data_IF_565914714484
#
_entry.id   IF_565914714484
#
_cell.length_a   1.000
_cell.length_b   1.000
_cell.length_c   1.000
_cell.angle_alpha   90.00
_cell.angle_beta   90.00
_cell.angle_gamma   90.00
#
_symmetry.space_group_name_H-M   'P 1'
#
loop_
_entity.id
_entity.type
_entity.pdbx_description
1 polymer ?
#
# COMPACT_ATOMS: atom_id res chain seq x y z
N UNK A 1 -3.11 7.97 3.24
CA UNK A 1 -2.35 6.47 2.74
C UNK A 1 -3.83 5.38 3.11
N UNK A 2 -3.54 4.03 2.48
CA UNK A 2 -4.73 3.05 2.27
C UNK A 2 -5.01 2.83 3.89
N UNK A 3 -6.49 2.68 3.45
CA UNK A 3 -6.95 1.88 4.93
C UNK A 3 -7.29 0.20 4.46
N UNK A 4 -6.90 -0.57 5.70
CA UNK A 4 -6.97 -1.82 5.69
C UNK A 4 -7.52 -2.32 4.53
N UNK A 5 -8.95 -1.99 4.10
CA UNK A 5 -9.82 -2.71 3.63
C UNK A 5 -9.88 -2.15 2.37
N UNK A 6 -9.41 -1.15 1.46
CA UNK A 6 -8.90 -0.60 0.11
C UNK A 6 -7.36 -1.10 -0.30
N UNK A 7 -6.74 -1.20 0.72
CA UNK A 7 -5.40 -2.01 0.46
C UNK A 7 -5.58 -3.67 0.28
N UNK A 8 -6.48 -4.23 1.09
CA UNK A 8 -7.20 -5.29 0.91
C UNK A 8 -7.51 -5.89 -0.40
N UNK A 9 -8.19 -5.00 -1.10
CA UNK A 9 -8.68 -5.12 -2.40
C UNK A 9 -7.59 -5.12 -2.88
N UNK A 10 -6.79 -4.04 -3.14
CA UNK A 10 -5.71 -3.81 -3.81
C UNK A 10 -4.96 -5.14 -3.85
N UNK A 11 -4.43 -5.57 -2.62
CA UNK A 11 -2.95 -6.51 -2.63
C UNK A 11 -3.78 -8.05 -2.84
N UNK A 12 -5.17 -8.10 -2.79
CA UNK A 12 -6.01 -9.71 -2.67
C UNK A 12 -6.49 -9.46 -4.19
N UNK A 13 -6.54 -8.74 -5.42
CA UNK A 13 -7.23 -8.70 -6.65
C UNK A 13 -6.24 -9.43 -7.65
N UNK A 14 -6.50 -10.05 -8.44
CA UNK A 14 -5.15 -10.62 -9.90
C UNK A 14 -4.92 -9.28 -10.32
N UNK A 15 -4.37 -9.10 -10.95
CA UNK A 15 -3.42 -8.18 -11.98
C UNK A 15 -3.86 -7.90 -13.10
N UNK A 16 -5.34 -8.32 -13.04
CA UNK A 16 -6.43 -7.85 -14.86
C UNK A 16 -7.43 -7.59 -14.13
N UNK A 17 -7.43 -7.37 -13.09
CA UNK A 17 -8.78 -6.44 -12.49
C UNK A 17 -8.41 -5.17 -12.09
N UNK A 18 -9.31 -3.99 -12.55
CA UNK A 18 -9.35 -2.78 -12.24
C UNK A 18 -9.51 -2.35 -10.98
N UNK A 19 -9.05 -2.14 -9.97
CA UNK A 19 -8.41 -1.83 -8.67
C UNK A 19 -8.33 -0.21 -8.35
N UNK A 20 -9.14 0.90 -9.55
CA UNK A 20 -8.27 1.91 -9.38
C UNK A 20 -8.88 2.80 -8.15
N UNK A 21 -10.31 2.58 -7.98
CA UNK A 21 -10.84 3.45 -7.08
C UNK A 21 -10.41 2.97 -5.50
N UNK A 22 -9.63 1.94 -5.31
CA UNK A 22 -9.14 1.83 -3.73
C UNK A 22 -7.52 2.21 -3.74
N UNK A 23 -6.84 2.96 -4.47
CA UNK A 23 -5.89 3.66 -4.79
C UNK A 23 -6.24 5.38 -3.95
N UNK A 24 -5.36 5.72 -2.95
CA UNK A 24 -5.38 6.89 -2.34
C UNK A 24 -5.74 8.08 -3.14
N UNK A 25 -4.40 7.69 -4.06
CA UNK A 25 -3.54 8.54 -5.58
C UNK A 25 -3.55 7.84 -6.73
N UNK A 26 -3.67 8.21 -7.98
CA UNK A 26 -3.38 7.49 -9.27
C UNK A 26 -2.36 8.75 -9.58
N UNK A 27 -0.99 8.31 -10.52
CA UNK A 27 -0.37 9.25 -11.12
C UNK A 27 -0.91 10.07 -12.06
N UNK A 28 -0.76 11.28 -12.29
CA UNK A 28 -1.79 11.83 -13.46
C UNK A 28 -1.69 11.63 -14.98
N UNK A 29 -0.55 10.79 -15.00
CA UNK A 29 0.21 10.28 -16.41
C UNK A 29 0.59 8.62 -15.87
N UNK A 30 -0.47 7.49 -16.25
CA UNK A 30 -0.72 6.19 -16.03
C UNK A 30 0.04 5.36 -16.86
N UNK A 31 0.82 5.75 -18.42
CA UNK A 31 1.81 5.76 -18.63
C UNK A 31 2.97 5.83 -18.87
N UNK A 32 3.70 7.01 -18.07
CA UNK A 32 4.76 7.06 -17.40
C UNK A 32 4.47 8.15 -15.90
N UNK A 33 4.02 6.80 -14.99
CA UNK A 33 3.59 6.64 -13.67
C UNK A 33 4.55 7.69 -13.05
N UNK A 34 6.54 7.61 -12.93
CA UNK A 34 6.96 8.23 -12.70
C UNK A 34 7.58 9.75 -13.25
N UNK A 35 6.82 10.58 -14.08
CA UNK A 35 7.15 11.70 -14.92
C UNK A 35 6.26 12.09 -14.50
N UNK A 36 6.41 13.39 -14.11
CA UNK A 36 5.78 14.87 -13.96
C UNK A 36 5.23 15.44 -15.40
N UNK A 37 3.99 15.27 -15.64
CA UNK A 37 3.35 15.80 -17.23
C UNK A 37 2.53 17.25 -16.35
N UNK A 38 2.47 18.03 -16.82
CA UNK A 38 1.72 18.94 -16.75
C UNK A 38 0.19 18.58 -17.26
N UNK A 39 0.00 17.78 -18.22
CA UNK A 39 -1.17 16.83 -18.87
C UNK A 39 -1.45 16.04 -17.57
N UNK A 40 -2.60 15.99 -17.17
CA UNK A 40 -3.58 15.24 -17.09
C UNK A 40 -4.04 14.60 -17.43
N UNK A 41 -3.84 12.83 -18.08
CA UNK A 41 -3.77 11.98 -19.19
C UNK A 41 -4.81 10.89 -18.55
N UNK A 42 -6.40 11.32 -18.94
CA UNK A 42 -7.32 10.51 -18.27
C UNK A 42 -7.27 9.32 -18.77
N UNK A 43 -7.52 8.57 -18.21
CA UNK A 43 -7.62 7.04 -18.76
C UNK A 43 -8.82 6.11 -19.52
N UNK A 44 -9.16 7.20 -20.03
CA UNK A 44 -10.59 6.89 -21.13
C UNK A 44 -9.70 7.45 -22.33
N UNK A 45 -8.83 8.70 -22.05
CA UNK A 45 -8.35 9.41 -23.16
C UNK A 45 -7.35 8.47 -23.52
N UNK A 46 -6.27 7.82 -22.52
CA UNK A 46 -5.14 6.43 -23.25
C UNK A 46 -6.07 5.63 -23.89
N UNK A 47 -6.93 4.97 -23.39
CA UNK A 47 -8.27 4.14 -23.42
C UNK A 47 -8.27 4.14 -25.23
N UNK A 48 -8.73 5.44 -25.51
CA UNK A 48 -9.37 5.10 -26.51
C UNK A 48 -8.51 6.15 -27.59
N UNK A 49 -7.13 6.66 -27.07
CA UNK A 49 -5.73 6.62 -28.27
C UNK A 49 -5.14 5.63 -28.37
N UNK A 50 -4.97 4.60 -27.10
CA UNK A 50 -4.56 3.02 -27.50
C UNK A 50 -5.45 2.27 -28.94
N UNK A 51 -6.68 1.95 -28.69
CA UNK A 51 -7.76 2.11 -29.36
C UNK A 51 -7.41 2.40 -31.18
N UNK A 52 -7.39 3.59 -31.10
CA UNK A 52 -7.02 4.47 -32.46
C UNK A 52 -5.55 3.42 -33.08
N UNK A 53 -4.75 3.81 -32.38
CA UNK A 53 -3.37 3.22 -32.91
C UNK A 53 -3.47 1.74 -33.39
N UNK A 54 -3.87 0.93 -32.16
CA UNK A 54 -4.37 -0.47 -32.59
C UNK A 54 -5.00 -0.65 -34.01
N UNK A 55 -6.01 0.13 -33.90
CA UNK A 55 -7.01 0.04 -35.49
C UNK A 55 -6.43 0.25 -36.12
N UNK A 56 -5.28 1.65 -36.52
CA UNK A 56 -4.91 1.90 -37.72
C UNK A 56 -3.50 0.50 -37.65
N UNK A 57 -2.59 -0.09 -36.97
CA UNK A 57 -1.81 -1.06 -37.07
C UNK A 57 -2.64 -2.16 -38.00
N UNK A 58 -4.04 -2.56 -37.71
CA UNK A 58 -4.39 -3.79 -38.29
C UNK A 58 -5.21 -3.40 -39.85
N UNK A 59 -5.62 -1.86 -39.62
CA UNK A 59 -6.10 -1.55 -41.02
C UNK A 59 -5.27 -1.44 -41.99
N UNK A 60 -3.99 -1.11 -41.84
CA UNK A 60 -2.64 -1.09 -42.94
C UNK A 60 -2.55 -2.41 -43.08
N UNK A 61 -2.51 -3.47 -42.13
CA UNK A 61 -1.87 -4.70 -42.68
C UNK A 61 -0.48 -4.87 -42.24
N UNK A 62 -0.48 -6.39 -41.95
CA UNK A 62 1.03 -6.84 -41.25
C UNK A 62 2.17 -7.01 -41.82
N UNK A 63 2.09 -6.56 -43.11
CA UNK A 63 2.88 -6.72 -43.92
C UNK A 63 3.96 -5.60 -44.27
N UNK A 64 4.83 -5.92 -43.84
CA UNK A 64 6.23 -5.31 -43.81
C UNK A 64 6.87 -4.47 -42.29
N UNK A 65 5.86 -4.84 -41.46
CA UNK A 65 6.29 -4.57 -39.95
C UNK A 65 7.33 -5.00 -39.50
N UNK A 66 8.29 -4.59 -38.62
CA UNK A 66 9.03 -5.11 -37.75
C UNK A 66 9.02 -6.00 -36.70
N UNK A 67 9.69 -7.27 -36.24
CA UNK A 67 9.15 -8.05 -35.31
C UNK A 67 8.22 -7.48 -34.38
N UNK A 68 9.31 -6.13 -33.50
CA UNK A 68 7.87 -5.98 -32.46
C UNK A 68 6.02 -5.30 -32.51
N UNK A 69 6.49 -5.06 -33.97
CA UNK A 69 4.92 -4.53 -34.20
C UNK A 69 3.83 -5.58 -34.71
N UNK A 70 4.38 -6.50 -34.95
CA UNK A 70 3.54 -7.62 -35.35
C UNK A 70 2.74 -8.23 -34.03
N UNK A 71 3.04 -7.80 -32.80
CA UNK A 71 2.26 -8.02 -31.31
C UNK A 71 0.95 -8.28 -31.43
N UNK A 72 0.77 -6.59 -32.21
CA UNK A 72 -0.51 -6.17 -32.09
C UNK A 72 -1.64 -6.95 -33.12
N UNK A 73 -0.76 -7.67 -34.50
CA UNK A 73 -1.51 -8.47 -35.77
C UNK A 73 -1.92 -9.98 -35.12
N UNK A 74 -1.15 -10.15 -34.08
CA UNK A 74 -0.95 -11.76 -33.24
C UNK A 74 -2.31 -11.61 -32.41
N UNK A 75 -2.72 -10.09 -31.68
CA UNK A 75 -3.61 -10.12 -30.87
C UNK A 75 -4.89 -10.09 -31.60
N UNK A 76 -4.85 -9.88 -32.78
CA UNK A 76 -6.39 -9.61 -33.95
C UNK A 76 -6.54 -11.21 -33.96
N UNK A 77 -7.83 -11.63 -33.43
CA UNK A 77 -9.14 -12.63 -34.33
C UNK A 77 -9.86 -12.11 -35.00
N UNK A 78 -10.54 -12.08 -36.32
CA UNK A 78 -11.69 -12.13 -36.85
C UNK A 78 -12.89 -12.96 -36.65
N UNK A 79 -12.60 -14.20 -36.40
CA UNK A 79 -14.07 -14.90 -36.18
C UNK A 79 -13.97 -14.79 -34.62
N UNK A 80 -13.47 -14.42 -33.10
CA UNK A 80 -13.70 -13.54 -32.48
C UNK A 80 -14.13 -12.70 -31.97
N UNK A 81 -13.56 -11.02 -32.98
CA UNK A 81 -13.92 -10.55 -33.29
C UNK A 81 -15.55 -10.28 -34.04
N UNK A 82 -16.03 -11.38 -34.81
CA UNK A 82 -17.27 -10.96 -35.45
C UNK A 82 -17.94 -11.69 -34.27
N UNK A 83 -17.67 -11.90 -32.52
CA UNK A 83 -19.11 -12.25 -31.47
C UNK A 83 -18.77 -11.06 -30.69
N UNK A 84 -18.39 -9.65 -30.71
CA UNK A 84 -18.30 -8.52 -30.20
C UNK A 84 -19.74 -7.33 -31.18
N UNK A 85 -20.16 -6.92 -30.12
CA UNK A 85 -21.49 -6.16 -31.12
C UNK A 85 -20.25 -4.60 -31.36
N UNK A 86 -19.03 -4.32 -31.19
CA UNK A 86 -18.15 -3.23 -31.96
C UNK A 86 -16.87 -4.17 -31.53
N UNK A 87 -16.16 -3.17 -32.62
CA UNK A 87 -14.32 -3.50 -32.90
C UNK A 87 -13.50 -3.17 -31.71
N UNK A 88 -14.41 -2.04 -31.04
CA UNK A 88 -14.08 -1.73 -29.96
C UNK A 88 -14.41 -2.12 -28.36
N UNK A 89 -15.27 -3.21 -28.29
CA UNK A 89 -16.10 -4.10 -27.51
C UNK A 89 -14.44 -5.53 -27.56
N UNK A 90 -14.19 -5.81 -28.78
CA UNK A 90 -13.74 -6.66 -28.63
C UNK A 90 -12.08 -5.81 -28.44
N UNK A 91 -11.65 -4.74 -28.93
CA UNK A 91 -10.26 -4.75 -28.40
C UNK A 91 -10.52 -4.65 -26.67
N UNK A 92 -11.38 -3.42 -25.90
CA UNK A 92 -11.27 -4.04 -24.94
C UNK A 92 -11.62 -4.94 -23.78
N UNK A 93 -12.02 -6.34 -24.48
CA UNK A 93 -11.95 -7.55 -23.90
C UNK A 93 -11.08 -8.64 -23.99
N UNK A 94 -10.57 -8.85 -25.48
CA UNK A 94 -9.22 -9.18 -25.73
C UNK A 94 -7.91 -8.44 -26.12
N UNK A 95 -7.96 -7.39 -26.27
CA UNK A 95 -6.75 -7.06 -26.48
C UNK A 95 -6.20 -5.70 -25.52
N UNK A 96 -6.93 -5.21 -24.90
CA UNK A 96 -6.58 -4.35 -24.29
C UNK A 96 -5.85 -4.28 -22.95
N UNK A 97 -4.65 -4.47 -22.56
CA UNK A 97 -4.17 -4.63 -21.21
C UNK A 97 -4.49 -3.44 -20.42
N UNK A 98 -4.76 -3.32 -19.24
CA UNK A 98 -4.95 -2.54 -18.09
C UNK A 98 -3.63 -1.88 -17.76
N UNK A 99 -3.05 -0.92 -17.48
CA UNK A 99 -1.57 -0.75 -16.89
C UNK A 99 -1.71 -1.03 -15.47
N UNK A 100 -0.78 -1.63 -15.08
CA UNK A 100 0.13 -2.43 -14.06
C UNK A 100 -0.19 -1.34 -12.90
N UNK A 101 -0.50 -0.28 -12.91
CA UNK A 101 -0.55 0.97 -11.48
C UNK A 101 -1.97 0.66 -10.97
N UNK A 102 -3.24 0.44 -12.09
CA UNK A 102 -4.29 0.36 -11.66
C UNK A 102 -4.65 -0.91 -11.52
N UNK A 103 -4.10 -1.95 -11.54
CA UNK A 103 -4.89 -3.67 -11.60
C UNK A 103 -4.51 -4.00 -9.93
N UNK A 104 -4.96 -5.00 -9.30
CA UNK A 104 -4.66 -5.89 -8.40
C UNK A 104 -3.00 -6.34 -8.43
N UNK A 105 -2.32 -6.71 -6.95
CA UNK A 105 -1.29 -7.38 -6.92
C UNK A 105 -0.81 -8.78 -6.69
N UNK A 106 -2.23 -9.56 -6.93
CA UNK A 106 -2.03 -10.60 -6.49
C UNK A 106 -1.03 -11.27 -5.03
N UNK A 107 -1.28 -10.07 -4.60
CA UNK A 107 -0.16 -10.47 -2.80
C UNK A 107 -0.78 -11.40 -1.92
N UNK A 108 0.42 -12.68 -1.80
CA UNK A 108 -0.68 -13.35 -0.47
C UNK A 108 -0.11 -13.00 0.91
N UNK A 109 0.86 -12.24 1.04
CA UNK A 109 1.62 -11.64 2.38
C UNK A 109 2.57 -10.45 2.19
N UNK A 110 2.25 -9.78 2.96
CA UNK A 110 3.27 -8.46 3.42
C UNK A 110 3.78 -8.42 4.51
N UNK A 111 5.09 -8.05 4.18
CA UNK A 111 6.76 -8.04 4.82
C UNK A 111 6.71 -6.68 5.61
N UNK A 112 7.19 -6.26 6.87
CA UNK A 112 7.43 -5.24 7.57
C UNK A 112 8.35 -5.57 7.86
N UNK A 113 9.69 -4.71 7.98
CA UNK A 113 10.52 -4.70 9.33
C UNK A 113 10.23 -3.63 10.19
N UNK A 114 10.22 -3.83 11.36
CA UNK A 114 10.72 -3.13 12.52
C UNK A 114 11.80 -3.21 13.80
N UNK A 115 11.87 -1.90 13.85
CA UNK A 115 12.91 -1.56 15.10
C UNK A 115 12.32 -0.68 16.26
N UNK A 116 12.28 -1.17 17.35
CA UNK A 116 11.54 -0.75 18.27
C UNK A 116 12.06 -1.40 19.60
N UNK A 117 12.43 -0.61 20.66
CA UNK A 117 12.89 -0.60 21.93
C UNK A 117 11.92 -0.86 22.99
N UNK A 118 12.05 -1.92 23.67
CA UNK A 118 11.18 -2.75 25.01
C UNK A 118 11.60 -2.19 26.02
N UNK A 119 11.18 -1.11 27.06
CA UNK A 119 11.70 -0.26 28.07
C UNK A 119 11.79 -1.50 29.57
N UNK A 120 12.40 -0.90 30.78
CA UNK A 120 12.82 -1.70 31.52
C UNK A 120 11.35 -2.49 32.29
N UNK A 121 11.64 -3.13 32.99
CA UNK A 121 10.53 -4.34 33.42
C UNK A 121 10.10 -3.86 34.78
N UNK A 122 10.64 -3.04 34.97
CA UNK A 122 10.10 -1.90 36.90
C UNK A 122 8.04 -1.46 36.11
N UNK A 123 8.08 -1.44 35.12
CA UNK A 123 6.77 -1.31 34.62
C UNK A 123 5.67 -2.02 34.82
N UNK A 124 4.45 -1.66 35.32
CA UNK A 124 3.50 -2.83 35.52
C UNK A 124 2.91 -3.72 34.54
N UNK A 125 3.19 -2.71 32.92
CA UNK A 125 3.26 -3.55 32.09
C UNK A 125 4.55 -3.64 30.89
N UNK A 126 4.39 -4.36 29.72
CA UNK A 126 5.31 -3.61 29.03
C UNK A 126 5.20 -2.46 28.42
N UNK A 127 6.30 -1.64 27.73
CA UNK A 127 6.29 -0.07 27.70
C UNK A 127 7.42 -0.49 26.39
N UNK A 128 7.28 0.24 25.32
CA UNK A 128 7.90 0.31 24.11
C UNK A 128 8.03 1.96 23.57
N UNK A 129 9.33 2.28 23.20
CA UNK A 129 9.43 3.06 22.23
C UNK A 129 10.18 2.94 20.88
N UNK A 130 9.53 3.60 20.02
CA UNK A 130 9.68 3.30 18.45
C UNK A 130 10.83 4.64 18.26
N UNK A 131 11.95 4.77 18.15
CA UNK A 131 12.82 5.77 18.18
C UNK A 131 13.37 5.80 16.65
N UNK A 132 12.52 5.62 15.40
CA UNK A 132 13.32 5.59 14.14
C UNK A 132 14.59 5.67 13.87
N UNK A 133 15.32 4.30 14.30
CA UNK A 133 16.38 3.69 14.03
C UNK A 133 16.56 2.47 13.38
N UNK A 134 15.81 2.66 11.99
CA UNK A 134 15.69 1.59 10.70
C UNK A 134 14.87 0.75 10.20
N UNK A 135 13.86 0.57 10.63
CA UNK A 135 13.11 -0.12 10.83
C UNK A 135 11.97 0.27 9.38
N UNK A 136 10.82 -0.24 9.22
CA UNK A 136 9.80 0.65 7.77
C UNK A 136 9.46 1.58 9.06
N UNK A 137 9.35 1.78 9.95
CA UNK A 137 8.11 2.91 10.71
C UNK A 137 8.98 4.45 10.41
N UNK A 138 9.99 3.87 9.79
CA UNK A 138 11.01 5.74 9.64
C UNK A 138 10.91 6.14 8.13
N UNK A 139 10.37 5.07 7.78
CA UNK A 139 10.28 5.03 5.79
C UNK A 139 8.75 5.85 5.41
N UNK A 140 7.84 5.67 6.72
CA UNK A 140 6.27 6.34 6.31
C UNK A 140 6.64 7.44 6.60
N UNK A 141 7.57 8.68 6.35
CA UNK A 141 7.77 9.52 5.44
C UNK A 141 8.18 9.64 4.02
N UNK A 142 8.46 8.59 3.55
CA UNK A 142 9.08 8.36 2.30
C UNK A 142 7.94 7.65 1.44
N UNK A 143 6.90 6.99 2.10
CA UNK A 143 5.96 6.43 1.59
C UNK A 143 4.79 7.44 1.27
N UNK A 144 4.29 8.32 2.14
CA UNK A 144 3.36 9.12 2.07
C UNK A 144 3.92 10.53 0.80
N UNK A 145 4.99 10.83 0.85
CA UNK A 145 5.62 11.35 0.17
C UNK A 145 5.70 10.57 -1.12
N UNK A 146 6.12 9.47 -1.53
CA UNK A 146 5.72 8.76 -2.95
C UNK A 146 4.10 8.42 -3.39
N UNK A 147 3.55 8.35 -2.35
CA UNK A 147 1.60 8.53 -2.73
C UNK A 147 1.58 9.92 -2.80
N UNK A 148 2.14 11.12 -3.25
CA UNK A 148 1.46 12.33 -3.37
C UNK A 148 0.60 12.56 -2.45
N UNK A 149 0.84 12.27 -0.78
CA UNK A 149 -0.10 12.68 0.08
C UNK A 149 1.10 13.64 1.20
N UNK A 150 0.06 14.50 1.40
CA UNK A 150 0.28 15.31 2.69
C UNK A 150 1.00 14.99 3.85
N UNK A 151 2.21 14.97 4.17
CA UNK A 151 2.62 14.67 5.18
C UNK A 151 2.26 14.97 7.01
N UNK A 152 1.94 16.19 6.74
CA UNK A 152 1.03 16.67 8.09
C UNK A 152 0.22 15.77 8.28
N UNK A 153 -0.84 15.49 7.64
CA UNK A 153 -1.98 14.49 7.30
C UNK A 153 -2.19 13.07 8.87
N UNK A 154 -0.48 12.69 8.82
CA UNK A 154 -0.06 11.58 9.50
C UNK A 154 0.92 11.61 10.51
N UNK A 155 1.98 12.96 10.57
CA UNK A 155 2.73 12.94 11.43
C UNK A 155 2.75 14.16 12.04
N UNK A 156 3.08 14.15 13.48
CA UNK A 156 2.60 15.38 14.54
C UNK A 156 3.33 16.45 13.88
N UNK A 157 3.63 17.92 14.23
CA UNK A 157 4.32 18.80 14.26
C UNK A 157 6.01 18.27 15.14
N UNK A 158 6.95 18.33 14.41
CA UNK A 158 8.42 17.64 14.72
C UNK A 158 8.57 16.73 14.07
N UNK A 159 7.54 15.60 13.31
CA UNK A 159 8.04 14.32 12.28
C UNK A 159 8.19 13.37 12.82
N UNK A 160 8.11 13.71 14.53
CA UNK A 160 8.92 12.36 15.68
C UNK A 160 8.50 11.53 15.91
N UNK A 161 7.04 11.98 15.46
CA UNK A 161 5.29 10.74 15.97
C UNK A 161 4.32 11.17 15.18
N UNK A 162 3.20 10.36 14.97
CA UNK A 162 2.37 10.15 13.73
C UNK A 162 0.87 10.53 14.56
N UNK A 163 0.17 11.22 13.86
CA UNK A 163 -1.48 11.33 14.17
C UNK A 163 -2.30 10.48 14.55
N UNK A 164 -3.52 10.48 14.73
CA UNK A 164 -4.18 9.65 15.22
C UNK A 164 -4.79 9.07 13.95
N UNK A 165 -5.17 10.32 12.43
CA UNK A 165 -5.52 9.84 11.17
C UNK A 165 -4.14 8.07 10.77
N UNK A 166 -3.14 8.17 11.08
CA UNK A 166 -2.25 7.35 11.26
C UNK A 166 -2.43 6.20 11.67
N UNK A 167 -2.64 6.47 12.81
CA UNK A 167 -2.57 5.49 14.00
C UNK A 167 -4.23 4.50 13.31
N UNK A 168 -5.20 5.07 12.86
CA UNK A 168 -6.84 4.62 13.12
C UNK A 168 -6.91 4.46 11.83
N UNK A 169 -6.59 4.84 10.37
CA UNK A 169 -7.32 4.83 9.46
C UNK A 169 -6.15 3.99 8.54
N UNK A 170 -4.76 4.12 8.71
CA UNK A 170 -3.91 3.58 7.80
C UNK A 170 -3.39 2.18 8.27
N UNK A 171 -3.04 1.14 6.69
CA UNK A 171 -2.73 -0.21 6.71
C UNK A 171 -1.43 -0.58 7.22
N UNK A 172 -0.57 0.81 6.93
CA UNK A 172 1.20 0.77 7.56
C UNK A 172 1.28 0.52 8.96
N UNK A 173 0.19 1.96 9.79
CA UNK A 173 -0.25 1.62 10.88
C UNK A 173 -0.45 0.57 11.43
N UNK A 174 -1.59 -0.06 10.94
CA UNK A 174 -2.37 -1.30 11.53
C UNK A 174 -1.38 -2.64 11.61
N UNK A 175 -0.24 -2.68 10.77
CA UNK A 175 0.58 -3.78 10.35
C UNK A 175 1.61 -3.34 11.58
N UNK A 176 1.80 -2.37 12.42
CA UNK A 176 3.22 -2.03 13.60
C UNK A 176 1.87 -2.52 14.79
N UNK A 177 2.83 -3.62 15.32
CA UNK A 177 1.52 -4.21 16.68
C UNK A 177 2.26 -3.82 17.64
N UNK A 178 2.09 -2.01 17.98
CA UNK A 178 1.87 -1.26 18.72
C UNK A 178 0.97 -0.05 18.84
N UNK A 179 0.83 0.31 20.10
CA UNK A 179 -0.44 1.40 19.98
C UNK A 179 0.10 2.73 21.02
N UNK A 180 -0.01 3.96 20.69
CA UNK A 180 0.23 5.16 21.46
C UNK A 180 -0.69 5.22 22.62
N UNK A 181 0.05 4.98 23.36
CA UNK A 181 -1.21 4.98 25.01
C UNK A 181 -0.42 7.08 25.58
N UNK A 182 0.48 7.29 26.01
CA UNK A 182 1.21 8.85 26.01
C UNK A 182 2.39 9.26 25.10
N UNK A 183 2.32 10.23 25.62
CA UNK A 183 3.54 11.24 25.60
C UNK A 183 4.51 11.88 26.85
N UNK A 184 5.35 11.32 26.90
CA UNK A 184 6.29 11.69 27.70
C UNK A 184 7.62 12.70 28.26
N UNK A 185 7.63 13.87 28.66
CA UNK A 185 9.42 14.51 28.38
C UNK A 185 10.38 13.41 29.10
N UNK A 186 11.24 13.18 27.83
CA UNK A 186 12.35 13.03 28.11
C UNK A 186 13.04 13.16 29.06
N UNK A 187 13.39 14.69 29.81
CA UNK A 187 14.19 15.25 30.59
C UNK A 187 13.64 14.97 31.92
N UNK A 188 12.34 14.95 32.20
CA UNK A 188 11.05 14.10 33.30
C UNK A 188 9.87 13.30 32.95
N UNK A 189 10.18 12.00 32.95
CA UNK A 189 9.21 11.07 32.74
C UNK A 189 8.12 11.11 33.05
N UNK A 190 8.03 11.77 34.29
CA UNK A 190 6.43 11.65 35.14
C UNK A 190 5.63 13.17 34.84
N UNK A 191 6.28 13.92 33.46
CA UNK A 191 5.57 14.62 32.95
C UNK A 191 4.99 13.76 31.93
N UNK A 192 3.92 13.74 31.61
CA UNK A 192 3.11 12.92 30.62
C UNK A 192 1.63 13.99 29.81
N UNK A 193 1.60 13.72 28.97
CA UNK A 193 0.51 13.64 28.25
C UNK A 193 0.09 12.80 27.25
N UNK A 194 -1.64 12.66 27.31
CA UNK A 194 -1.94 11.94 26.28
C UNK A 194 -2.27 12.07 24.91
N UNK A 195 -2.16 13.34 24.73
CA UNK A 195 -2.02 13.93 22.96
C UNK A 195 -0.52 14.81 23.01
N UNK A 196 -0.12 14.70 21.86
CA UNK A 196 0.82 15.00 21.41
C UNK A 196 1.49 16.65 22.23
N UNK A 197 2.97 16.62 22.10
CA UNK A 197 3.11 17.32 23.33
C UNK A 197 4.65 17.79 22.61
N UNK A 198 4.54 19.01 22.27
CA UNK A 198 6.38 19.38 21.20
C UNK A 198 7.83 18.77 22.69
N UNK A 199 8.81 18.03 22.16
CA UNK A 199 9.68 17.68 22.71
C UNK A 199 9.30 16.36 23.25
N UNK A 200 8.24 15.90 23.41
CA UNK A 200 7.79 14.63 23.97
C UNK A 200 7.99 13.31 23.26
N UNK A 201 8.35 12.15 23.47
CA UNK A 201 8.35 11.55 22.85
C UNK A 201 7.02 10.45 23.10
N UNK A 202 6.34 9.65 22.30
CA UNK A 202 5.30 8.83 22.60
C UNK A 202 5.75 7.20 23.31
N UNK A 203 4.93 6.96 23.92
CA UNK A 203 5.06 5.42 24.72
C UNK A 203 4.23 4.87 24.33
N UNK A 204 4.66 3.48 23.91
CA UNK A 204 3.74 2.33 23.20
C UNK A 204 3.30 1.56 24.00
N UNK A 205 2.12 0.82 24.17
CA UNK A 205 1.89 -1.15 24.38
C UNK A 205 2.22 -1.53 23.46
N UNK A 206 2.33 -2.81 23.55
CA UNK A 206 2.23 -4.40 22.08
C UNK A 206 0.44 -4.24 22.50
N UNK A 207 0.57 -4.28 21.05
CA UNK A 207 -0.85 -4.18 20.64
C UNK A 207 -1.27 -4.83 18.76
N UNK A 208 -1.45 -6.29 18.57
CA UNK A 208 -1.81 -6.84 17.50
C UNK A 208 -2.73 -6.48 17.14
N UNK A 209 -3.00 -5.64 15.71
CA UNK A 209 -4.65 -5.17 15.08
C UNK A 209 -5.00 -6.58 14.24
N UNK A 210 -3.92 -7.29 13.55
CA UNK A 210 -3.87 -8.64 12.86
C UNK A 210 -3.68 -9.97 13.91
N UNK A 211 -4.20 -10.79 13.92
CA UNK A 211 -4.06 -11.32 15.49
C UNK A 211 -3.99 -12.69 14.11
N UNK A 212 -3.19 -14.00 14.61
CA UNK A 212 -3.11 -15.07 13.48
C UNK A 212 -4.13 -15.32 13.20
N UNK A 213 -5.51 -15.66 14.61
CA UNK A 213 -6.69 -16.09 14.31
C UNK A 213 -7.68 -15.29 14.45
N UNK A 214 -7.27 -13.76 14.06
CA UNK A 214 -8.48 -12.80 13.31
C UNK A 214 -9.17 -13.43 12.00
N UNK A 215 -10.30 -12.82 11.82
CA UNK A 215 -11.24 -12.85 10.39
C UNK A 215 -11.07 -12.08 9.64
N UNK A 216 -10.28 -11.01 10.15
CA UNK A 216 -9.97 -9.96 9.62
C UNK A 216 -9.23 -9.44 7.99
N UNK A 217 -9.10 -8.66 7.50
CA UNK A 217 -8.33 -8.54 5.72
C UNK A 217 -6.43 -9.22 5.68
N UNK A 218 -5.76 -9.26 7.07
CA UNK A 218 -4.83 -9.94 7.10
C UNK A 218 -4.63 -10.38 8.37
N UNK A 219 -3.64 -11.72 8.81
CA UNK A 219 -3.33 -12.45 9.61
C UNK A 219 -1.75 -12.34 9.90
N UNK A 220 -1.06 -12.11 11.15
CA UNK A 220 0.26 -12.05 11.35
C UNK A 220 0.16 -13.64 11.69
N UNK A 221 1.83 -14.32 10.63
CA UNK A 221 1.55 -15.23 10.57
C UNK A 221 3.29 -15.88 10.56
N UNK A 222 3.91 -14.42 10.86
CA UNK A 222 5.40 -14.76 11.63
C UNK A 222 5.68 -13.52 12.54
N UNK A 223 6.64 -13.54 13.23
CA UNK A 223 7.21 -12.31 14.07
C UNK A 223 8.55 -13.04 14.54
N UNK A 224 9.27 -12.08 13.96
CA UNK A 224 10.78 -12.17 14.68
C UNK A 224 10.84 -12.75 16.36
N UNK A 225 11.88 -13.63 17.05
CA UNK A 225 12.17 -13.86 17.83
C UNK A 225 12.52 -12.71 19.16
N UNK A 226 12.72 -11.82 18.64
CA UNK A 226 12.90 -10.77 19.30
C UNK A 226 11.74 -9.79 19.76
N UNK A 227 10.87 -10.04 19.21
CA UNK A 227 9.31 -9.30 19.55
C UNK A 227 8.90 -10.61 20.43
N UNK A 228 9.25 -11.85 20.84
CA UNK A 228 8.80 -12.44 21.80
C UNK A 228 9.89 -12.62 23.04
N UNK A 229 11.03 -11.93 23.02
CA UNK A 229 11.69 -11.90 24.36
C UNK A 229 10.77 -10.98 25.22
N UNK A 230 10.95 -11.63 27.07
CA UNK A 230 10.15 -10.42 28.02
C UNK A 230 12.21 -9.62 28.19
N UNK A 231 13.31 -9.51 27.78
CA UNK A 231 13.75 -8.59 28.59
C UNK A 231 13.95 -7.53 27.75
N UNK A 232 14.19 -6.56 28.30
CA UNK A 232 14.62 -4.97 27.89
C UNK A 232 15.58 -5.05 27.07
N UNK A 233 15.18 -4.11 25.72
CA UNK A 233 16.35 -4.46 24.58
C UNK A 233 15.37 -3.79 23.48
N UNK A 234 16.76 -3.71 22.50
CA UNK A 234 15.93 -3.66 20.99
C UNK A 234 15.55 -4.79 20.73
N UNK A 235 14.32 -4.67 20.05
CA UNK A 235 13.96 -5.61 18.69
C UNK A 235 13.98 -5.33 17.59
N UNK A 236 14.53 -5.87 16.80
CA UNK A 236 14.27 -6.04 15.24
C UNK A 236 13.86 -6.53 14.38
N UNK A 237 13.28 -6.67 13.44
CA UNK A 237 13.30 -7.95 12.41
C UNK A 237 11.90 -7.51 11.94
N UNK A 238 11.33 -8.63 10.72
CA UNK A 238 10.07 -9.13 10.07
C UNK A 238 9.38 -9.32 10.78
N UNK A 239 8.37 -8.87 10.31
CA UNK A 239 6.81 -9.40 10.94
C UNK A 239 6.02 -9.92 9.09
N UNK A 240 5.55 -10.88 9.41
CA UNK A 240 4.87 -11.22 7.90
C UNK A 240 3.60 -11.72 8.15
N UNK A 241 2.65 -11.00 7.36
CA UNK A 241 1.29 -11.11 7.09
C UNK A 241 0.43 -11.86 6.39
N UNK A 242 -0.08 -12.33 6.45
CA UNK A 242 -1.05 -13.19 5.21
C UNK A 242 -2.33 -12.59 4.91
N UNK A 243 -2.41 -12.35 3.89
CA UNK A 243 -3.59 -11.50 2.99
C UNK A 243 -4.86 -12.57 2.68
N UNK A 244 -6.28 -12.43 3.18
CA UNK A 244 -7.22 -13.32 3.56
C UNK A 244 -7.79 -13.02 2.61
N UNK A 245 -7.50 -13.97 1.41
CA UNK A 245 -8.33 -13.53 0.51
C UNK A 245 -9.60 -14.25 0.45
N UNK A 246 -10.65 -14.51 1.12
CA UNK A 246 -11.66 -14.70 1.74
C UNK A 246 -12.66 -13.59 2.63
N UNK A 247 -11.96 -12.93 3.07
CA UNK A 247 -12.24 -11.50 3.93
C UNK A 247 -13.50 -10.69 2.91
N UNK A 248 -14.70 -10.37 3.65
CA UNK A 248 -15.28 -9.75 2.92
C UNK A 248 -15.30 -8.47 4.25
N UNK A 249 -15.41 -6.97 3.39
CA UNK A 249 -15.59 -5.85 4.04
C UNK A 249 -17.24 -5.58 4.71
N UNK A 250 -18.27 -6.29 4.04
CA UNK A 250 -19.99 -5.54 4.09
C UNK A 250 -20.60 -6.76 4.96
N UNK A 251 -19.79 -7.72 5.42
CA UNK A 251 -20.41 -8.93 6.10
C UNK A 251 -20.34 -8.54 7.57
#
# INVERSE_FOLDING_TARGET
>A
MSTPDHAWQILSSDTETDVSSYYVTLPTDLTHPTRHSDDGYDLNQDKLDGFKVWREFISIGCAGLQKHDLSYCEQYDPDIAAKYPTLFDYWVSEVYILPPIITGLDADYILINLAAQKLPEENIMGLYTIEQKGGDETKAFWFIKIADLHVLDYYNPELTSYTDKFWNETLFAKLIPFTPVLYVDTDNPERQSETFKPGYIPIYVKDIKFPPDGQGPFQLVYVSPSFERDESGALTGPLIYKINKEYNPNQ
#
